data_IF_051027384529
#
_entry.id   IF_051027384529
#
_cell.length_a   1.000
_cell.length_b   1.000
_cell.length_c   1.000
_cell.angle_alpha   90.00
_cell.angle_beta   90.00
_cell.angle_gamma   90.00
#
_symmetry.space_group_name_H-M   'P 1'
#
loop_
_entity.id
_entity.type
_entity.pdbx_description
1 polymer ?
#
# COMPACT_ATOMS: atom_id res chain seq x y z
N UNK A 1 -36.92 -11.24 5.46
CA UNK A 1 -37.40 -10.77 6.56
C UNK A 1 -36.13 -10.67 7.72
N UNK A 2 -35.22 -11.35 8.13
CA UNK A 2 -34.35 -10.98 9.10
C UNK A 2 -32.81 -10.50 8.48
N UNK A 3 -33.13 -10.94 7.08
CA UNK A 3 -31.93 -10.80 6.80
C UNK A 3 -31.40 -9.13 6.20
N UNK A 4 -31.98 -8.36 6.04
CA UNK A 4 -31.87 -7.04 5.96
C UNK A 4 -30.91 -6.39 7.43
N UNK A 5 -31.31 -7.07 8.91
CA UNK A 5 -30.65 -6.42 9.60
C UNK A 5 -29.16 -6.20 9.83
N UNK A 6 -28.79 -7.32 9.22
CA UNK A 6 -26.89 -7.39 9.19
C UNK A 6 -26.14 -6.10 8.50
N UNK A 7 -26.99 -5.57 7.37
CA UNK A 7 -26.36 -4.55 6.46
C UNK A 7 -26.10 -3.05 7.15
N UNK A 8 -26.83 -2.60 7.79
CA UNK A 8 -26.34 -1.32 8.27
C UNK A 8 -25.24 -1.78 9.42
N UNK A 9 -24.99 -2.79 9.72
CA UNK A 9 -23.60 -3.36 11.01
C UNK A 9 -22.52 -3.10 10.28
N UNK A 10 -22.74 -4.02 9.07
CA UNK A 10 -21.47 -3.87 7.80
C UNK A 10 -20.89 -2.64 7.42
N UNK A 11 -21.50 -1.63 7.23
CA UNK A 11 -21.79 -0.19 6.54
C UNK A 11 -20.61 0.71 7.47
N UNK A 12 -21.13 0.34 9.04
CA UNK A 12 -20.85 1.04 9.72
C UNK A 12 -19.65 0.78 10.25
N UNK A 13 -18.94 -0.55 9.56
CA UNK A 13 -17.78 -1.00 10.62
C UNK A 13 -16.81 -0.13 9.52
N UNK A 14 -16.94 -0.46 7.85
CA UNK A 14 -16.43 0.10 7.12
C UNK A 14 -16.03 2.02 7.23
N UNK A 15 -17.27 2.74 7.82
CA UNK A 15 -16.96 3.80 8.10
C UNK A 15 -15.91 3.89 8.97
N UNK A 16 -15.51 3.18 9.83
CA UNK A 16 -14.33 3.51 10.61
C UNK A 16 -12.96 2.91 10.57
N UNK A 17 -13.03 3.10 9.38
CA UNK A 17 -11.45 3.06 8.77
C UNK A 17 -11.14 3.83 8.24
N UNK A 18 -11.69 5.04 7.78
CA UNK A 18 -11.03 6.49 7.56
C UNK A 18 -9.36 6.22 7.80
N UNK A 19 -8.90 6.17 8.72
CA UNK A 19 -7.23 6.66 9.06
C UNK A 19 -6.71 5.52 9.06
N UNK A 20 -6.99 4.77 8.54
CA UNK A 20 -5.97 3.62 8.57
C UNK A 20 -5.60 3.95 7.08
N UNK A 21 -4.44 2.37 7.19
CA UNK A 21 -3.74 1.96 5.67
C UNK A 21 -4.46 2.20 4.31
N UNK A 22 -4.20 2.53 3.33
CA UNK A 22 -4.52 2.20 2.04
C UNK A 22 -4.33 0.79 2.59
N UNK A 23 -5.49 0.27 2.03
CA UNK A 23 -6.15 -1.17 1.47
C UNK A 23 -5.23 -2.14 0.36
N UNK A 24 -5.77 -2.86 0.16
CA UNK A 24 -5.10 -3.82 -0.61
C UNK A 24 -5.74 -4.31 -1.23
N UNK A 25 -5.87 -4.28 -3.11
CA UNK A 25 -7.27 -4.88 -3.62
C UNK A 25 -6.92 -6.37 -3.40
N UNK A 26 -7.99 -7.14 -3.83
CA UNK A 26 -7.76 -8.24 -4.02
C UNK A 26 -6.90 -8.49 -5.02
N UNK A 27 -6.19 -8.35 -6.03
CA UNK A 27 -5.29 -9.15 -6.76
C UNK A 27 -3.79 -8.14 -6.13
N UNK A 28 -3.95 -6.84 -6.06
CA UNK A 28 -2.60 -6.44 -5.22
C UNK A 28 -2.20 -7.17 -3.72
N UNK A 29 -3.33 -7.74 -3.03
CA UNK A 29 -2.84 -8.63 -2.17
C UNK A 29 -2.03 -10.20 -2.34
N UNK A 30 -2.28 -10.90 -4.04
CA UNK A 30 -1.42 -11.60 -4.28
C UNK A 30 0.09 -10.94 -4.18
N UNK A 31 0.46 -9.89 -4.25
CA UNK A 31 1.60 -8.97 -4.64
C UNK A 31 2.59 -9.80 -4.06
N UNK A 32 3.65 -10.20 -4.18
CA UNK A 32 4.75 -10.21 -3.06
C UNK A 32 5.96 -8.72 -3.04
N UNK A 33 6.52 -8.72 -2.05
CA UNK A 33 7.22 -7.54 -1.82
C UNK A 33 8.59 -8.18 -1.37
N UNK A 34 9.68 -8.12 -2.13
CA UNK A 34 11.23 -8.55 -1.83
C UNK A 34 12.46 -7.73 -1.94
N UNK A 35 13.15 -8.01 -0.57
CA UNK A 35 14.47 -7.15 -0.26
C UNK A 35 15.15 -6.95 -1.85
N UNK A 36 15.23 -8.09 -2.38
CA UNK A 36 16.82 -9.38 -3.35
C UNK A 36 15.87 -9.27 -4.43
N UNK A 37 16.26 -8.90 -5.38
CA UNK A 37 16.05 -9.44 -7.41
C UNK A 37 15.88 -10.29 -7.26
N UNK A 38 14.52 -10.82 -7.59
CA UNK A 38 13.97 -12.12 -7.41
C UNK A 38 15.36 -13.06 -8.71
N UNK A 39 14.92 -14.13 -8.49
CA UNK A 39 15.90 -15.29 -9.25
C UNK A 39 15.08 -15.68 -10.39
N UNK A 40 15.21 -16.60 -11.16
CA UNK A 40 14.21 -17.50 -12.30
C UNK A 40 13.87 -16.43 -12.97
N UNK A 41 12.81 -17.43 -13.55
CA UNK A 41 11.95 -16.42 -14.04
C UNK A 41 10.73 -15.62 -14.33
N UNK A 42 11.57 -14.79 -14.44
CA UNK A 42 10.88 -13.27 -13.72
C UNK A 42 11.34 -12.59 -15.05
N UNK A 43 10.02 -12.27 -15.40
CA UNK A 43 10.13 -10.88 -16.42
C UNK A 43 9.98 -9.23 -15.41
N UNK A 44 10.84 -8.48 -15.89
CA UNK A 44 10.79 -7.00 -15.61
C UNK A 44 9.45 -6.38 -16.22
N UNK A 45 8.52 -5.72 -15.40
CA UNK A 45 7.67 -5.09 -15.85
C UNK A 45 8.11 -3.11 -15.99
N UNK A 46 9.03 -2.65 -15.19
CA UNK A 46 8.74 -1.38 -14.46
C UNK A 46 9.54 -0.82 -13.28
N UNK A 47 9.15 0.54 -13.18
CA UNK A 47 9.46 0.75 -11.65
C UNK A 47 8.20 1.62 -11.20
N UNK A 48 7.56 1.34 -10.17
CA UNK A 48 6.31 2.01 -9.51
C UNK A 48 6.67 2.78 -8.49
N UNK A 49 6.05 3.77 -7.80
CA UNK A 49 6.19 4.11 -6.47
C UNK A 49 4.78 3.98 -6.22
N UNK A 50 4.99 3.49 -4.47
CA UNK A 50 3.87 3.37 -3.67
C UNK A 50 3.44 4.58 -2.59
N UNK A 51 3.16 5.12 -2.32
CA UNK A 51 2.97 6.19 -1.39
C UNK A 51 1.64 6.19 -0.28
N UNK A 52 1.88 6.77 0.79
CA UNK A 52 0.88 7.30 1.55
C UNK A 52 0.98 8.39 2.44
N UNK A 53 -0.20 9.12 2.76
CA UNK A 53 0.03 10.65 3.82
C UNK A 53 -0.04 11.42 2.45
N UNK A 54 -0.38 12.95 3.77
CA UNK A 54 0.26 14.33 3.25
C UNK A 54 0.16 14.76 4.02
N UNK A 55 -0.07 16.70 4.06
CA UNK A 55 0.50 16.88 5.39
C UNK A 55 -0.50 17.53 6.24
N UNK A 56 -2.29 16.98 5.75
CA UNK A 56 -3.09 17.37 6.41
C UNK A 56 -3.55 16.41 7.69
N UNK A 57 -3.31 14.62 7.22
CA UNK A 57 -3.69 13.91 7.61
C UNK A 57 -2.27 12.72 8.39
N UNK A 58 -1.14 12.82 7.92
CA UNK A 58 0.03 12.29 8.02
C UNK A 58 0.75 12.34 9.78
N UNK A 59 -0.28 13.57 10.03
CA UNK A 59 0.32 13.48 11.81
C UNK A 59 -0.54 12.51 12.62
N UNK A 60 -1.98 12.35 11.85
CA UNK A 60 -2.87 11.49 12.79
C UNK A 60 -2.47 9.85 12.03
N UNK A 61 -2.09 9.98 11.35
CA UNK A 61 -1.76 8.37 11.10
C UNK A 61 -0.42 7.96 11.65
N UNK A 62 -0.59 6.68 12.04
CA UNK A 62 0.97 6.27 12.39
C UNK A 62 1.93 6.02 11.71
N UNK A 63 3.35 5.85 11.97
CA UNK A 63 4.22 5.46 11.01
C UNK A 63 4.07 4.62 10.30
N UNK A 64 3.42 3.43 11.52
CA UNK A 64 3.15 1.46 10.92
C UNK A 64 2.05 1.80 9.87
N UNK A 65 0.90 2.41 9.35
CA UNK A 65 0.18 2.96 8.88
C UNK A 65 0.04 3.44 7.64
N UNK A 66 1.11 4.34 7.67
CA UNK A 66 1.66 4.77 6.47
C UNK A 66 2.89 4.39 6.13
N UNK A 67 3.62 3.30 6.58
CA UNK A 67 4.52 2.27 5.82
C UNK A 67 3.68 1.72 5.28
N UNK A 68 2.89 0.72 5.88
CA UNK A 68 1.87 -0.48 5.54
C UNK A 68 1.16 -0.26 4.23
N UNK A 69 0.78 1.42 4.66
CA UNK A 69 -0.48 1.90 3.35
C UNK A 69 0.71 2.52 1.74
N UNK A 70 1.62 2.80 2.29
CA UNK A 70 2.74 3.01 1.23
C UNK A 70 3.20 1.53 0.02
N UNK A 71 3.00 0.49 1.21
CA UNK A 71 3.59 -0.85 0.81
C UNK A 71 2.46 -1.40 0.04
N UNK A 72 1.20 -0.74 0.68
CA UNK A 72 -0.18 -1.92 0.10
C UNK A 72 -0.54 -0.60 -1.69
N UNK A 73 0.25 0.38 -1.29
CA UNK A 73 -0.43 1.14 -2.83
C UNK A 73 0.90 0.63 -3.89
N UNK A 74 1.92 -0.04 -3.50
CA UNK A 74 2.58 -0.43 -4.64
C UNK A 74 2.84 -1.73 -4.98
N UNK A 75 2.04 -2.75 -3.86
CA UNK A 75 1.11 -3.83 -4.49
C UNK A 75 0.59 -3.73 -5.42
N UNK A 76 -0.84 -2.51 -5.37
CA UNK A 76 -2.11 -2.53 -5.96
C UNK A 76 -1.73 -1.89 -7.82
N UNK A 77 -0.50 -1.00 -7.44
CA UNK A 77 0.13 -0.72 -8.54
C UNK A 77 1.04 -1.78 -9.69
N UNK A 78 1.37 -2.62 -8.76
CA UNK A 78 2.27 -3.42 -9.61
C UNK A 78 1.16 -4.61 -10.34
N UNK A 79 0.44 -4.92 -9.71
CA UNK A 79 -0.76 -5.78 -9.92
C UNK A 79 -1.61 -5.11 -10.87
N UNK A 80 -1.65 -3.89 -11.15
CA UNK A 80 -2.72 -3.20 -12.68
C UNK A 80 -1.75 -3.48 -13.65
N UNK A 81 0.03 -3.59 -13.35
CA UNK A 81 0.65 -3.82 -14.42
C UNK A 81 0.66 -5.09 -14.74
N UNK A 82 0.05 -6.08 -14.00
CA UNK A 82 0.22 -7.66 -14.21
C UNK A 82 1.34 -7.88 -13.50
N UNK A 83 2.07 -7.83 -12.06
CA UNK A 83 3.13 -7.84 -11.86
C UNK A 83 2.95 -8.71 -10.55
N UNK A 84 3.28 -9.50 -10.26
CA UNK A 84 3.33 -10.64 -9.16
C UNK A 84 4.50 -10.29 -8.29
N UNK A 85 5.27 -9.67 -8.05
CA UNK A 85 7.04 -9.78 -7.21
C UNK A 85 7.17 -8.60 -7.48
N UNK A 86 7.49 -7.45 -6.10
CA UNK A 86 8.26 -6.31 -6.27
C UNK A 86 9.28 -6.08 -5.69
N UNK A 87 10.27 -6.21 -6.63
CA UNK A 87 11.50 -5.79 -5.87
C UNK A 87 11.98 -4.46 -4.83
N UNK A 88 11.62 -4.31 -3.73
CA UNK A 88 11.79 -2.87 -2.68
C UNK A 88 12.80 -2.52 -3.10
N UNK A 89 13.20 -1.30 -3.67
CA UNK A 89 14.28 -0.64 -3.37
C UNK A 89 14.61 0.48 -2.34
N UNK A 90 13.03 1.31 -2.50
CA UNK A 90 14.00 2.74 -1.66
C UNK A 90 12.60 2.69 -1.07
N UNK A 91 12.89 3.01 0.65
CA UNK A 91 12.07 3.71 1.16
C UNK A 91 12.28 4.91 1.92
N UNK A 92 11.56 5.89 1.76
CA UNK A 92 11.61 7.37 2.07
C UNK A 92 10.47 7.87 2.69
N UNK A 93 10.89 8.58 3.95
CA UNK A 93 9.68 9.07 4.93
C UNK A 93 10.20 10.55 4.61
N UNK A 94 9.29 11.67 4.46
CA UNK A 94 9.27 13.00 4.67
C UNK A 94 8.24 13.32 5.67
N UNK A 95 8.39 14.66 6.44
CA UNK A 95 7.33 15.16 7.09
C UNK A 95 7.15 16.44 6.67
N UNK A 96 6.05 16.94 6.45
CA UNK A 96 5.48 18.66 6.22
C UNK A 96 6.04 19.18 7.60
N UNK A 97 6.27 20.34 6.94
CA UNK A 97 6.85 21.50 7.79
C UNK A 97 5.96 22.32 8.88
N UNK A 98 6.53 22.30 9.86
CA UNK A 98 5.81 21.95 11.06
C UNK A 98 5.17 20.89 11.67
N UNK A 99 5.61 19.76 11.10
CA UNK A 99 5.21 18.63 12.24
C UNK A 99 6.00 18.00 13.03
N UNK A 100 5.10 17.32 13.73
CA UNK A 100 6.44 16.81 14.66
C UNK A 100 7.14 14.76 14.26
N UNK A 101 6.05 14.87 12.88
CA UNK A 101 6.72 13.36 12.74
C UNK A 101 6.55 13.34 11.32
N UNK A 102 6.87 11.71 10.86
CA UNK A 102 6.49 11.60 9.52
C UNK A 102 5.19 11.72 8.70
N UNK A 103 5.15 12.26 7.96
CA UNK A 103 3.27 12.66 7.09
C UNK A 103 3.49 12.25 5.71
N UNK A 104 4.55 11.43 5.43
CA UNK A 104 4.57 10.50 3.81
C UNK A 104 5.77 9.82 4.30
N UNK A 105 5.21 8.67 3.34
CA UNK A 105 6.18 7.58 3.37
C UNK A 105 6.13 7.21 1.87
N UNK A 106 7.16 6.96 1.15
CA UNK A 106 6.98 6.77 -0.07
C UNK A 106 8.06 5.35 -0.38
N UNK A 107 7.46 3.83 -0.98
CA UNK A 107 8.27 2.95 -1.34
C UNK A 107 8.66 2.86 -2.64
N UNK A 108 9.67 2.42 -3.49
CA UNK A 108 10.24 2.73 -4.88
C UNK A 108 10.21 1.24 -5.09
N UNK A 109 9.67 0.40 -6.01
CA UNK A 109 9.67 -1.20 -6.34
C UNK A 109 10.08 -1.10 -7.84
N UNK A 110 10.77 -2.02 -7.97
CA UNK A 110 10.82 -2.45 -9.69
C UNK A 110 9.87 -3.89 -9.68
N UNK A 111 8.97 -4.02 -10.70
CA UNK A 111 7.80 -5.08 -10.75
C UNK A 111 8.46 -6.42 -11.66
N UNK A 112 7.84 -7.23 -11.73
CA UNK A 112 8.28 -8.22 -12.09
C UNK A 112 6.77 -9.29 -12.34
N UNK A 113 6.61 -9.75 -13.44
CA UNK A 113 6.02 -11.05 -13.53
C UNK A 113 6.85 -12.58 -13.31
N UNK A 114 7.02 -13.31 -12.33
CA UNK A 114 7.47 -13.98 -12.34
C UNK A 114 6.62 -15.33 -12.45
N UNK A 115 6.96 -16.72 -13.16
CA UNK A 115 6.05 -17.56 -13.17
C UNK A 115 6.50 -18.95 -12.23
#
# INVERSE_FOLDING_TARGET
MKVGVSFPAVMAAGLLMGCSAIPTTPEGAKVELVNDKPMGNCKPLGEVIGSQGNWFTGDVTSNADLMLGARNDLRNKAAALGGNVVHVQNVSNASAWGSSGTTNTTVVGRIYKCQ
#
